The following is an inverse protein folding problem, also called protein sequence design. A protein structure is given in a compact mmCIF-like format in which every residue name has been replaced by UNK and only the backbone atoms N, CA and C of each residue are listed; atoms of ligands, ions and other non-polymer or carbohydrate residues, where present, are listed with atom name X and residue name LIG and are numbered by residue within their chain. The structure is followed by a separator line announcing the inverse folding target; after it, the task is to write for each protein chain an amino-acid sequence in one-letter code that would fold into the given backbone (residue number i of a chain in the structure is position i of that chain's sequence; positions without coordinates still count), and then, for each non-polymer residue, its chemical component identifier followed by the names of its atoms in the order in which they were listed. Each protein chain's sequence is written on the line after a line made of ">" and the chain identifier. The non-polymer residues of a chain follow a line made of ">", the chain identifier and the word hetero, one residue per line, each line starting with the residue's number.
data_IF_915948448199
#
_entry.id   IF_915948448199
#
_cell.length_a   1.000
_cell.length_b   1.000
_cell.length_c   1.000
_cell.angle_alpha   90.00
_cell.angle_beta   90.00
_cell.angle_gamma   90.00
#
_symmetry.space_group_name_H-M   'P 1'
#
loop_
_entity.id
_entity.type
_entity.pdbx_description
1 polymer ?
#
# COMPACT_ATOMS: atom_id res chain seq x y z
N UNK A 1 -17.23 -13.79 4.70
CA UNK A 1 -16.62 -14.86 4.75
C UNK A 1 -15.81 -14.79 6.18
N UNK A 2 -15.95 -15.28 7.07
CA UNK A 2 -15.37 -15.22 8.19
C UNK A 2 -14.15 -16.05 8.86
N UNK A 3 -13.01 -15.49 8.84
CA UNK A 3 -12.27 -16.01 10.03
C UNK A 3 -12.18 -16.77 10.73
N UNK A 4 -11.82 -18.04 11.30
CA UNK A 4 -11.65 -18.71 12.43
C UNK A 4 -10.73 -17.64 13.38
N UNK A 5 -11.89 -17.86 14.63
CA UNK A 5 -11.53 -17.61 15.78
C UNK A 5 -9.62 -17.28 16.46
N UNK A 6 -8.95 -18.47 16.11
CA UNK A 6 -7.75 -18.53 16.50
C UNK A 6 -6.70 -17.95 14.76
N UNK A 7 -7.65 -18.15 13.81
CA UNK A 7 -6.80 -17.56 13.21
C UNK A 7 -6.33 -16.00 13.10
N UNK A 8 -7.92 -15.50 13.89
CA UNK A 8 -7.85 -13.89 13.70
C UNK A 8 -7.41 -13.62 14.91
N UNK A 9 -6.86 -14.03 15.89
CA UNK A 9 -5.77 -13.88 16.88
C UNK A 9 -4.62 -13.91 16.66
N UNK A 10 -4.04 -15.03 15.63
CA UNK A 10 -2.62 -14.54 15.31
C UNK A 10 -2.34 -13.14 14.49
N UNK A 11 -3.07 -13.39 13.57
CA UNK A 11 -2.90 -11.87 12.41
C UNK A 11 -3.59 -10.48 13.11
N UNK A 12 -3.64 -10.60 13.58
CA UNK A 12 -4.60 -9.37 14.53
C UNK A 12 -4.33 -7.69 13.69
N UNK A 13 -5.14 -8.77 12.76
CA UNK A 13 -5.58 -7.44 11.40
C UNK A 13 -6.97 -7.55 11.16
N UNK A 14 -7.73 -6.35 11.10
CA UNK A 14 -9.34 -6.17 10.68
C UNK A 14 -9.44 -5.56 9.26
N UNK A 15 -8.58 -5.49 8.47
CA UNK A 15 -8.70 -5.16 6.89
C UNK A 15 -7.71 -5.89 6.28
N UNK A 16 -8.56 -6.34 4.98
CA UNK A 16 -7.68 -7.51 4.30
C UNK A 16 -7.60 -6.46 2.51
N UNK A 17 -6.42 -6.56 2.27
CA UNK A 17 -6.76 -6.97 0.32
C UNK A 17 -6.89 -8.14 0.21
N UNK A 18 -7.80 -8.12 -0.89
CA UNK A 18 -8.24 -9.08 -1.33
C UNK A 18 -7.53 -9.40 -2.82
N UNK A 19 -6.84 -10.11 -3.25
CA UNK A 19 -6.24 -10.48 -4.39
C UNK A 19 -7.25 -11.77 -4.56
N UNK A 20 -7.36 -11.99 -5.84
CA UNK A 20 -8.10 -13.15 -6.47
C UNK A 20 -7.03 -13.80 -7.54
N UNK A 21 -6.23 -14.95 -7.07
CA UNK A 21 -5.22 -15.64 -8.33
C UNK A 21 -5.85 -16.83 -8.50
N UNK A 22 -6.87 -17.04 -9.68
CA UNK A 22 -7.07 -17.84 -10.43
C UNK A 22 -8.42 -18.96 -9.86
N UNK A 23 -7.99 -19.69 -8.94
CA UNK A 23 -8.79 -20.50 -7.77
C UNK A 23 -8.43 -20.49 -6.33
N UNK A 24 -7.66 -19.31 -6.13
CA UNK A 24 -7.81 -18.96 -4.61
C UNK A 24 -7.72 -17.25 -4.78
N UNK A 25 -8.23 -17.30 -3.29
CA UNK A 25 -8.59 -15.91 -2.71
C UNK A 25 -7.29 -15.74 -1.25
N UNK A 26 -6.66 -15.08 -1.55
CA UNK A 26 -4.99 -14.14 -1.11
C UNK A 26 -5.71 -13.44 -0.30
N UNK A 27 -5.71 -12.98 1.28
CA UNK A 27 -5.73 -12.42 2.12
C UNK A 27 -4.68 -11.73 2.68
N UNK A 28 -4.70 -10.26 2.16
CA UNK A 28 -2.97 -9.67 2.84
C UNK A 28 -3.62 -8.38 3.76
N UNK A 29 -3.15 -8.74 5.01
CA UNK A 29 -3.49 -8.04 6.22
C UNK A 29 -3.27 -6.58 6.04
N UNK A 30 -4.11 -5.52 5.90
CA UNK A 30 -3.67 -4.06 5.95
C UNK A 30 -3.75 -3.32 7.33
N UNK A 31 -2.94 -2.49 7.51
CA UNK A 31 -2.66 -1.61 8.81
C UNK A 31 -4.07 -1.15 8.95
N UNK A 32 -4.59 -0.54 9.92
CA UNK A 32 -5.65 0.63 9.93
C UNK A 32 -4.83 1.97 9.07
N UNK A 33 -5.09 2.64 8.05
CA UNK A 33 -4.56 3.93 7.37
C UNK A 33 -5.02 5.41 8.87
N UNK A 34 -5.93 4.95 10.08
CA UNK A 34 -6.05 5.93 11.32
C UNK A 34 -4.78 5.38 12.17
N UNK A 35 -4.37 4.38 12.23
CA UNK A 35 -3.42 3.86 12.98
C UNK A 35 -2.00 3.86 12.66
N UNK A 36 -1.95 4.26 11.21
CA UNK A 36 -0.76 4.30 10.60
C UNK A 36 -0.35 6.37 10.67
N UNK A 37 -1.77 7.24 10.49
CA UNK A 37 -1.55 8.42 10.84
C UNK A 37 -0.50 9.10 12.16
N UNK A 38 1.16 9.33 11.60
CA UNK A 38 1.56 9.53 12.99
C UNK A 38 2.84 8.74 13.63
N UNK A 39 2.20 7.65 13.16
CA UNK A 39 3.28 6.56 13.43
C UNK A 39 4.65 6.26 12.21
N UNK A 40 3.94 6.35 11.17
CA UNK A 40 4.72 6.01 9.95
C UNK A 40 5.74 7.69 9.80
N UNK A 41 7.24 7.26 10.88
CA UNK A 41 8.11 8.51 9.71
C UNK A 41 8.62 8.28 8.38
N UNK A 42 8.08 9.38 7.81
CA UNK A 42 8.52 9.24 6.33
C UNK A 42 10.15 9.77 6.43
N UNK A 43 10.64 9.30 5.96
CA UNK A 43 12.86 9.84 6.46
C UNK A 43 12.68 10.93 5.00
N UNK A 44 11.63 11.57 4.81
CA UNK A 44 12.29 12.95 3.65
C UNK A 44 11.19 13.78 4.06
N UNK A 45 11.96 15.40 3.88
CA UNK A 45 11.20 16.20 4.11
C UNK A 45 10.46 16.61 2.61
N UNK A 46 9.29 17.55 3.17
CA UNK A 46 8.51 17.71 1.92
C UNK A 46 8.93 18.02 0.63
N UNK A 47 10.10 19.35 0.91
CA UNK A 47 10.72 19.55 -0.26
C UNK A 47 11.56 18.44 -1.30
N UNK A 48 12.01 17.50 -0.21
CA UNK A 48 12.41 15.90 -1.25
C UNK A 48 11.89 15.18 -1.79
N UNK A 49 9.66 14.97 -1.24
CA UNK A 49 9.16 14.73 -1.61
C UNK A 49 8.17 15.39 -2.95
N UNK A 50 8.60 16.70 -2.60
CA UNK A 50 8.12 17.35 -3.75
C UNK A 50 8.72 17.20 -5.50
N UNK A 51 10.04 17.04 -5.26
CA UNK A 51 11.01 17.20 -6.30
C UNK A 51 10.89 15.50 -6.82
N UNK A 52 11.03 14.76 -5.63
CA UNK A 52 10.26 13.37 -6.26
C UNK A 52 9.45 12.98 -7.20
N UNK A 53 8.17 13.84 -6.97
CA UNK A 53 6.84 14.09 -7.30
C UNK A 53 7.18 14.16 -8.89
N UNK A 54 7.57 15.91 -8.64
CA UNK A 54 8.61 16.23 -10.44
C UNK A 54 8.69 15.35 -11.06
N UNK A 55 9.95 15.13 -10.63
CA UNK A 55 10.98 13.67 -11.76
C UNK A 55 10.36 12.85 -11.81
N UNK A 56 9.10 12.20 -11.30
CA UNK A 56 8.26 11.21 -11.54
C UNK A 56 7.25 11.33 -12.69
N UNK A 57 6.43 12.67 -12.58
CA UNK A 57 5.42 12.83 -13.27
C UNK A 57 6.16 13.33 -14.77
N UNK A 58 7.92 14.33 -14.95
CA UNK A 58 8.84 14.27 -15.86
C UNK A 58 8.87 12.96 -16.64
N UNK A 59 9.31 11.60 -16.12
CA UNK A 59 9.64 10.97 -16.65
C UNK A 59 8.53 10.14 -17.05
N UNK A 60 7.24 10.32 -16.86
CA UNK A 60 6.18 9.33 -17.47
C UNK A 60 6.19 10.66 -18.61
N UNK A 61 6.09 11.43 -18.52
CA UNK A 61 5.71 12.24 -19.95
C UNK A 61 6.81 12.15 -21.26
N UNK A 62 8.31 11.59 -20.81
CA UNK A 62 9.34 11.46 -21.88
C UNK A 62 9.03 9.97 -22.10
N UNK A 63 8.48 8.89 -21.42
CA UNK A 63 8.18 7.81 -21.68
C UNK A 63 7.29 7.86 -22.87
N UNK A 64 6.29 8.68 -22.88
CA UNK A 64 5.24 8.51 -23.99
C UNK A 64 5.75 9.43 -25.80
N UNK A 65 6.89 9.59 -25.58
CA UNK A 65 7.48 9.53 -26.66
C UNK A 65 8.72 8.37 -27.60
N UNK A 66 8.22 7.53 -27.71
CA UNK A 66 9.42 6.63 -28.22
C UNK A 66 8.40 5.37 -28.86
N UNK A 67 8.17 5.96 -30.11
CA UNK A 67 8.03 4.89 -31.36
C UNK A 67 7.52 3.85 -31.38
#
# INVERSE_FOLDING_TARGET
>A
MTLPAEIRSKIKATRFLVVFEGNSIRLIPVPDPLKLKGSVKIPWSVEELEEAGEEFVSRRVEGQVSV
#
